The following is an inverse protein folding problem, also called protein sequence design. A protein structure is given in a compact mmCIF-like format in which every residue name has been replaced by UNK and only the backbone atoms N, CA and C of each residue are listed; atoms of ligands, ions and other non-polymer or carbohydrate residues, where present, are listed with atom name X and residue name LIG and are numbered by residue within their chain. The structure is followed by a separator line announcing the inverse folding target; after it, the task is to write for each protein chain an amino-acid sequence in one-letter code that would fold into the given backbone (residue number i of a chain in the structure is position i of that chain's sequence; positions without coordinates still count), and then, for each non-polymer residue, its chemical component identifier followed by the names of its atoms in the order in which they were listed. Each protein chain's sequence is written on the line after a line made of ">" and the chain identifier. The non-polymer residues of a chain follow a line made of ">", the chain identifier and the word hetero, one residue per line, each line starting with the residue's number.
data_IF_134846126297
#
_entry.id   IF_134846126297
#
_cell.length_a   1.000
_cell.length_b   1.000
_cell.length_c   1.000
_cell.angle_alpha   90.00
_cell.angle_beta   90.00
_cell.angle_gamma   90.00
#
_symmetry.space_group_name_H-M   'P 1'
#
loop_
_entity.id
_entity.type
_entity.pdbx_description
1 polymer ?
#
# COMPACT_ATOMS: atom_id res chain seq x y z
N UNK A 1 3.10 -50.91 -15.91
CA UNK A 1 1.24 -50.34 -15.69
C UNK A 1 0.79 -49.42 -14.92
N UNK A 2 0.20 -48.16 -15.89
CA UNK A 2 -0.66 -47.10 -15.00
C UNK A 2 -0.03 -46.61 -13.65
N UNK A 3 0.76 -45.54 -14.21
CA UNK A 3 0.75 -44.12 -13.39
C UNK A 3 -0.54 -43.59 -13.92
N UNK A 4 -1.10 -43.53 -12.66
CA UNK A 4 -2.38 -42.74 -12.26
C UNK A 4 -2.29 -40.85 -13.16
N UNK A 5 -2.72 -41.20 -14.72
CA UNK A 5 -2.64 -39.43 -14.96
C UNK A 5 -4.07 -38.99 -14.43
N UNK A 6 -3.86 -38.13 -12.74
CA UNK A 6 -4.85 -37.42 -12.31
C UNK A 6 -5.60 -36.03 -13.93
N UNK A 7 -6.29 -36.16 -14.14
CA UNK A 7 -6.64 -35.36 -15.07
C UNK A 7 -6.85 -34.15 -14.56
N UNK A 8 -6.22 -33.16 -14.82
CA UNK A 8 -6.07 -31.62 -14.63
C UNK A 8 -7.61 -31.01 -14.74
N UNK A 9 -8.43 -30.94 -13.28
CA UNK A 9 -9.77 -29.97 -13.03
C UNK A 9 -9.48 -29.42 -12.19
N UNK A 10 -9.05 -27.94 -12.83
CA UNK A 10 -9.24 -26.91 -12.02
C UNK A 10 -9.18 -26.30 -10.71
N UNK A 11 -8.52 -27.23 -9.66
CA UNK A 11 -8.13 -27.29 -8.66
C UNK A 11 -7.46 -26.40 -8.39
N UNK A 12 -5.84 -26.56 -8.91
CA UNK A 12 -4.95 -25.99 -9.05
C UNK A 12 -5.18 -24.48 -9.52
N UNK A 13 -6.18 -24.00 -10.29
CA UNK A 13 -6.56 -22.63 -10.84
C UNK A 13 -7.46 -21.91 -9.67
N UNK A 14 -8.04 -22.95 -9.21
CA UNK A 14 -8.87 -22.26 -8.29
C UNK A 14 -8.12 -22.09 -7.09
N UNK A 15 -7.25 -22.48 -6.45
CA UNK A 15 -6.61 -22.88 -5.36
C UNK A 15 -5.34 -20.91 -5.76
N UNK A 16 -5.07 -20.86 -7.01
CA UNK A 16 -4.39 -19.94 -7.38
C UNK A 16 -5.43 -18.66 -7.50
N UNK A 17 -6.23 -18.69 -8.20
CA UNK A 17 -7.65 -17.74 -8.16
C UNK A 17 -7.56 -16.77 -6.41
N UNK A 18 -7.41 -17.99 -5.34
CA UNK A 18 -8.98 -17.57 -3.68
C UNK A 18 -7.20 -17.20 -3.46
N UNK A 19 -5.88 -17.72 -3.72
CA UNK A 19 -4.48 -16.77 -3.43
C UNK A 19 -4.13 -15.74 -3.40
N UNK A 20 -3.92 -15.60 -4.79
CA UNK A 20 -4.53 -14.22 -5.55
C UNK A 20 -5.08 -13.24 -5.15
N UNK A 21 -6.57 -13.55 -4.57
CA UNK A 21 -7.65 -12.59 -4.37
C UNK A 21 -6.93 -12.33 -2.94
N UNK A 22 -6.58 -13.43 -1.63
CA UNK A 22 -5.85 -12.95 -0.17
C UNK A 22 -5.09 -11.81 -0.15
N UNK A 23 -3.96 -12.43 -1.15
CA UNK A 23 -2.55 -11.31 -1.40
C UNK A 23 -2.81 -10.36 -1.56
N UNK A 24 -3.57 -9.77 -2.90
CA UNK A 24 -4.07 -8.57 -3.14
C UNK A 24 -5.10 -7.64 -2.20
N UNK A 25 -5.90 -8.25 -1.45
CA UNK A 25 -6.32 -7.67 0.18
C UNK A 25 -5.70 -7.56 0.73
N UNK A 26 -4.07 -8.27 1.38
CA UNK A 26 -3.10 -8.29 2.50
C UNK A 26 -2.62 -7.04 1.82
N UNK A 27 -2.34 -7.25 0.68
CA UNK A 27 -1.45 -5.88 0.09
C UNK A 27 -1.81 -4.57 0.23
N UNK A 28 -3.19 -4.85 0.11
CA UNK A 28 -4.21 -3.47 -0.03
C UNK A 28 -4.53 -2.86 1.72
N UNK A 29 -4.59 -3.90 2.62
CA UNK A 29 -5.17 -3.25 4.28
C UNK A 29 -3.41 -2.81 4.18
N UNK A 30 -2.10 -3.16 3.67
CA UNK A 30 -0.85 -2.76 4.11
C UNK A 30 -0.33 -1.25 3.44
N UNK A 31 -1.75 -0.97 2.82
CA UNK A 31 -1.57 0.27 2.05
C UNK A 31 -2.39 1.80 3.21
N UNK A 32 -3.52 0.70 3.53
CA UNK A 32 -4.25 1.86 4.66
C UNK A 32 -3.57 2.70 5.78
N UNK A 33 -2.75 2.11 6.40
CA UNK A 33 -1.57 2.40 7.74
C UNK A 33 -0.67 3.45 7.02
N UNK A 34 -0.03 3.84 5.74
CA UNK A 34 0.22 4.08 5.06
C UNK A 34 -0.63 5.94 4.74
N UNK A 35 -1.36 5.56 4.50
CA UNK A 35 -3.06 6.90 4.55
C UNK A 35 -2.68 7.50 5.97
N UNK A 36 -3.05 6.72 7.02
CA UNK A 36 -3.07 7.23 8.16
C UNK A 36 -2.06 7.85 9.00
N UNK A 37 -0.46 7.45 8.41
CA UNK A 37 0.88 7.67 8.69
C UNK A 37 0.94 8.91 7.79
N UNK A 38 0.73 9.56 6.89
CA UNK A 38 0.61 10.55 6.20
C UNK A 38 -0.28 11.44 6.73
N UNK A 39 -1.29 11.17 7.27
CA UNK A 39 -2.26 12.54 7.52
C UNK A 39 -1.65 13.12 8.90
N UNK A 40 -0.96 11.81 10.53
CA UNK A 40 -0.35 12.44 11.27
C UNK A 40 0.48 13.18 10.81
N UNK A 41 1.63 13.09 10.00
CA UNK A 41 3.22 13.84 9.46
C UNK A 41 2.72 14.58 9.02
N UNK A 42 1.64 14.94 8.46
CA UNK A 42 1.29 16.51 7.91
C UNK A 42 0.65 16.92 8.94
N UNK A 43 0.00 16.82 9.94
CA UNK A 43 -0.74 17.09 11.27
C UNK A 43 0.49 17.73 12.24
N UNK A 44 1.88 16.66 11.93
CA UNK A 44 2.75 16.96 12.91
C UNK A 44 3.52 18.60 12.03
N UNK A 45 3.84 18.19 10.66
CA UNK A 45 4.53 19.58 10.40
C UNK A 45 3.89 21.16 10.50
N UNK A 46 2.20 21.37 9.95
CA UNK A 46 1.44 22.08 10.28
C UNK A 46 1.90 22.61 11.76
N UNK A 47 1.45 21.87 12.75
CA UNK A 47 1.85 22.25 14.03
C UNK A 47 3.15 23.00 14.41
N UNK A 48 4.07 22.62 13.94
CA UNK A 48 5.47 22.57 14.41
C UNK A 48 5.93 24.11 13.31
N UNK A 49 5.09 24.67 12.17
CA UNK A 49 5.15 24.95 10.95
C UNK A 49 3.91 25.84 10.70
N UNK A 50 3.49 26.70 11.65
CA UNK A 50 2.36 27.50 11.69
C UNK A 50 2.38 28.80 10.93
N UNK A 51 3.54 29.18 10.52
CA UNK A 51 3.67 30.75 9.26
C UNK A 51 4.37 29.90 7.75
N UNK A 52 4.40 29.06 7.45
CA UNK A 52 4.95 28.67 6.09
C UNK A 52 3.56 27.91 5.53
N UNK A 53 3.72 27.92 4.59
CA UNK A 53 2.63 27.44 3.08
C UNK A 53 3.69 25.97 2.73
N UNK A 54 3.20 25.06 3.76
CA UNK A 54 3.31 23.82 3.75
C UNK A 54 2.34 23.10 2.42
N UNK A 55 3.35 22.68 0.99
CA UNK A 55 2.79 21.63 0.59
C UNK A 55 3.08 20.32 0.87
N UNK A 56 2.27 19.46 1.13
CA UNK A 56 3.11 17.88 1.43
C UNK A 56 1.99 16.97 0.18
N UNK A 57 2.99 16.53 -1.02
CA UNK A 57 2.70 15.34 -1.72
C UNK A 57 3.41 14.29 -1.11
N UNK A 58 2.39 13.37 -0.98
CA UNK A 58 2.74 12.10 -0.56
C UNK A 58 2.17 10.56 -1.32
N UNK A 59 3.12 10.16 -1.16
CA UNK A 59 2.69 8.78 -2.52
C UNK A 59 2.99 7.78 -1.82
N UNK A 60 1.89 6.57 -1.18
CA UNK A 60 2.30 5.26 -1.02
C UNK A 60 2.81 4.45 -2.37
N UNK A 61 3.76 3.83 -2.15
CA UNK A 61 4.38 2.67 -3.15
C UNK A 61 4.09 1.20 -2.46
N UNK A 62 3.89 0.24 -3.79
CA UNK A 62 3.68 -0.71 -3.24
C UNK A 62 4.74 -1.83 -2.40
N UNK A 63 5.82 -1.10 -2.63
CA UNK A 63 7.02 -1.77 -1.91
C UNK A 63 6.71 -1.69 -0.44
N UNK A 64 5.26 -0.92 0.40
CA UNK A 64 6.00 -0.59 1.49
C UNK A 64 6.63 1.26 1.84
N UNK A 65 6.57 1.26 0.80
CA UNK A 65 7.62 2.99 0.83
C UNK A 65 7.18 4.26 1.05
N UNK A 66 6.88 5.26 1.92
CA UNK A 66 6.25 6.41 1.56
C UNK A 66 6.93 7.48 1.26
N UNK A 67 6.85 8.32 -0.03
CA UNK A 67 7.66 8.87 -0.46
C UNK A 67 6.65 10.35 0.32
N UNK A 68 7.31 11.22 0.98
CA UNK A 68 6.63 12.30 1.52
C UNK A 68 7.64 13.41 1.04
N UNK A 69 6.82 14.27 0.16
CA UNK A 69 7.44 15.92 -0.37
C UNK A 69 7.03 16.71 0.31
N UNK A 70 7.94 17.70 1.53
CA UNK A 70 7.21 18.99 1.93
C UNK A 70 7.91 19.96 1.22
N UNK A 71 7.27 20.71 0.61
CA UNK A 71 7.90 22.18 0.17
C UNK A 71 7.31 23.31 1.38
N UNK A 72 8.46 24.07 1.79
CA UNK A 72 8.18 25.22 2.63
C UNK A 72 8.66 26.06 2.24
N UNK A 73 7.34 27.22 1.92
CA UNK A 73 7.30 28.31 1.45
C UNK A 73 7.44 29.28 2.82
N UNK A 74 8.55 29.98 3.08
CA UNK A 74 8.79 30.94 3.80
C UNK A 74 8.35 32.11 3.29
N UNK A 75 7.63 33.23 3.84
CA UNK A 75 6.67 34.27 3.24
C UNK A 75 7.40 35.29 4.01
#
# INVERSE_FOLDING_TARGET
>A
MFFLRFKDKGTASTAKKRLQETLANDRNANIAYLDDLKNDIITLIRKYSPNSCVDVNACANRNNTLDIKVNIKNI
#
